data_IF_043549416853
#
_entry.id   IF_043549416853
#
_cell.length_a   1.000
_cell.length_b   1.000
_cell.length_c   1.000
_cell.angle_alpha   90.00
_cell.angle_beta   90.00
_cell.angle_gamma   90.00
#
_symmetry.space_group_name_H-M   'P 1'
#
loop_
_entity.id
_entity.type
_entity.pdbx_description
1 polymer ?
#
# COMPACT_ATOMS: atom_id res chain seq x y z
N UNK A 1 43.09 -69.27 58.36
CA UNK A 1 42.65 -68.84 56.62
C UNK A 1 41.32 -68.55 57.04
N UNK A 2 41.04 -66.75 56.91
CA UNK A 2 39.78 -66.59 57.01
C UNK A 2 39.49 -65.77 55.58
N UNK A 3 37.84 -66.39 54.80
CA UNK A 3 37.93 -65.83 53.24
C UNK A 3 36.84 -64.64 54.01
N UNK A 4 37.19 -63.78 52.92
CA UNK A 4 36.73 -62.56 52.96
C UNK A 4 35.34 -62.95 51.70
N UNK A 5 34.14 -62.85 52.21
CA UNK A 5 33.41 -62.29 50.84
C UNK A 5 33.32 -61.48 49.82
N UNK A 6 33.35 -60.88 49.10
CA UNK A 6 32.69 -59.50 48.61
C UNK A 6 31.75 -59.33 47.87
N UNK A 7 30.76 -58.61 48.60
CA UNK A 7 29.54 -58.56 48.19
C UNK A 7 29.51 -57.46 46.75
N UNK A 8 29.45 -57.70 45.57
CA UNK A 8 29.11 -56.38 44.46
C UNK A 8 28.05 -55.90 44.65
N UNK A 9 27.97 -54.69 44.95
CA UNK A 9 26.58 -53.62 44.91
C UNK A 9 26.21 -53.15 43.33
N UNK A 10 25.45 -53.52 42.55
CA UNK A 10 25.29 -53.06 41.53
C UNK A 10 24.74 -51.72 41.32
N UNK A 11 25.21 -51.02 41.22
CA UNK A 11 24.31 -49.48 40.81
C UNK A 11 23.47 -49.66 39.16
N UNK A 12 22.26 -49.94 39.38
CA UNK A 12 21.69 -49.23 38.21
C UNK A 12 21.28 -48.24 38.31
N UNK A 13 22.13 -47.38 36.75
CA UNK A 13 21.83 -45.85 36.77
C UNK A 13 20.64 -45.97 35.76
N UNK A 14 19.30 -45.27 36.09
CA UNK A 14 18.83 -44.90 35.25
C UNK A 14 18.76 -43.89 34.80
N UNK A 15 18.54 -44.15 33.35
CA UNK A 15 18.26 -42.44 32.31
C UNK A 15 16.70 -42.38 32.55
N UNK A 16 16.28 -41.41 32.75
CA UNK A 16 14.99 -41.13 33.00
C UNK A 16 15.42 -40.09 31.52
N UNK A 17 14.79 -40.50 30.47
CA UNK A 17 14.96 -39.46 29.63
C UNK A 17 13.34 -38.48 29.49
N UNK A 18 14.03 -37.35 29.55
CA UNK A 18 13.33 -35.95 29.88
C UNK A 18 13.00 -35.46 28.51
N UNK A 19 11.61 -36.32 27.99
CA UNK A 19 11.50 -35.53 26.64
C UNK A 19 10.57 -34.10 26.44
N UNK A 20 11.57 -32.82 26.74
CA UNK A 20 10.90 -31.78 26.96
C UNK A 20 10.61 -31.63 25.19
N UNK A 21 8.83 -31.92 25.24
CA UNK A 21 8.15 -31.09 23.76
C UNK A 21 8.78 -29.73 23.77
N UNK A 22 9.49 -29.12 22.93
CA UNK A 22 9.59 -27.79 22.59
C UNK A 22 7.99 -27.68 21.96
N UNK A 23 7.39 -26.63 22.90
CA UNK A 23 6.32 -25.82 22.33
C UNK A 23 6.59 -25.28 21.06
N UNK A 24 6.10 -25.40 20.28
CA UNK A 24 6.55 -24.22 19.19
C UNK A 24 5.56 -22.92 19.68
N UNK A 25 6.31 -21.71 19.72
CA UNK A 25 5.66 -20.60 19.73
C UNK A 25 4.35 -20.69 18.97
N UNK A 26 2.91 -20.27 19.86
CA UNK A 26 1.74 -20.01 19.25
C UNK A 26 2.05 -19.20 17.98
N UNK A 27 1.79 -19.35 16.66
CA UNK A 27 1.30 -18.10 15.47
C UNK A 27 0.21 -16.87 16.50
N UNK A 28 0.01 -16.13 16.99
CA UNK A 28 -0.98 -15.03 17.56
C UNK A 28 -1.20 -15.22 16.44
N UNK A 29 -3.09 -15.65 15.81
CA UNK A 29 -3.68 -15.35 15.47
C UNK A 29 -4.05 -13.51 16.04
N UNK A 30 -3.88 -12.58 14.62
CA UNK A 30 -4.61 -11.57 14.99
C UNK A 30 -5.71 -11.45 14.11
N UNK A 31 -6.69 -11.76 15.38
CA UNK A 31 -8.16 -11.69 14.99
C UNK A 31 -8.19 -10.49 14.57
N UNK A 32 -8.41 -10.39 13.90
CA UNK A 32 -9.21 -9.14 12.86
C UNK A 32 -10.91 -8.94 13.47
N UNK A 33 -10.60 -7.70 14.33
CA UNK A 33 -12.24 -7.29 14.58
C UNK A 33 -12.61 -6.61 13.57
N UNK A 34 -14.22 -7.40 12.86
CA UNK A 34 -14.27 -7.67 11.72
C UNK A 34 -15.31 -5.67 11.59
N UNK A 35 -15.24 -5.47 13.16
CA UNK A 35 -15.92 -3.68 13.54
C UNK A 35 -15.22 -2.92 14.00
N UNK A 36 -13.66 -3.15 13.45
CA UNK A 36 -12.78 -1.66 13.35
C UNK A 36 -13.17 -0.89 12.65
N UNK A 37 -13.30 0.45 12.89
CA UNK A 37 -13.42 1.46 12.03
C UNK A 37 -12.18 1.63 11.16
N UNK A 38 -12.80 1.30 9.65
CA UNK A 38 -11.43 1.83 8.74
C UNK A 38 -11.42 2.88 8.11
N UNK A 39 -10.19 3.11 7.54
CA UNK A 39 -10.05 4.06 6.72
C UNK A 39 -8.72 3.68 5.52
N UNK A 40 -9.25 4.65 4.87
CA UNK A 40 -8.21 4.47 3.27
C UNK A 40 -6.80 5.40 3.59
N UNK A 41 -6.14 3.97 3.36
CA UNK A 41 -4.25 4.67 2.96
C UNK A 41 -3.92 4.53 1.53
N UNK A 42 -3.30 5.36 0.96
CA UNK A 42 -2.14 5.30 -0.28
C UNK A 42 -0.91 4.74 0.09
N UNK A 43 -0.16 4.11 -0.23
CA UNK A 43 0.91 3.24 -0.23
C UNK A 43 1.43 3.48 -1.19
N UNK A 44 3.22 4.11 -1.10
CA UNK A 44 3.98 4.29 -2.04
C UNK A 44 5.07 3.09 -2.40
N UNK A 45 5.76 2.79 -3.28
CA UNK A 45 6.64 1.78 -3.43
C UNK A 45 7.92 2.19 -4.18
N UNK A 46 8.96 2.66 -4.10
CA UNK A 46 9.95 3.44 -4.82
C UNK A 46 10.88 2.02 -4.70
N UNK A 47 10.57 1.77 -6.59
CA UNK A 47 11.51 0.76 -6.89
C UNK A 47 12.48 1.13 -7.95
N UNK A 48 13.71 0.73 -7.89
CA UNK A 48 14.43 0.69 -9.01
C UNK A 48 14.22 0.84 -10.22
N UNK A 49 13.83 1.62 -11.35
CA UNK A 49 13.71 2.19 -12.63
C UNK A 49 13.77 0.92 -13.72
N UNK A 50 13.20 0.63 -14.18
CA UNK A 50 12.98 -0.61 -15.09
C UNK A 50 12.64 -1.66 -14.38
N UNK A 51 12.74 -1.91 -13.72
CA UNK A 51 12.90 -3.31 -12.60
C UNK A 51 11.90 -3.82 -12.60
N UNK A 52 10.46 -2.90 -12.45
CA UNK A 52 8.62 -3.24 -12.08
C UNK A 52 8.30 -3.41 -13.16
N UNK A 53 7.65 -4.76 -13.20
CA UNK A 53 6.44 -4.90 -13.95
C UNK A 53 5.01 -4.67 -13.82
N UNK A 54 4.11 -4.16 -14.83
CA UNK A 54 2.89 -4.60 -14.28
C UNK A 54 2.50 -5.88 -13.89
N UNK A 55 2.73 -6.48 -14.63
CA UNK A 55 2.34 -8.37 -14.32
C UNK A 55 2.93 -8.32 -13.04
N UNK A 56 4.56 -8.25 -12.77
CA UNK A 56 4.97 -8.26 -11.21
C UNK A 56 3.80 -8.31 -10.18
N UNK A 57 3.17 -6.55 -10.37
CA UNK A 57 2.60 -6.36 -9.44
C UNK A 57 1.40 -6.78 -8.95
N UNK A 58 1.01 -7.20 -10.70
CA UNK A 58 -0.18 -8.02 -10.97
C UNK A 58 -0.30 -8.66 -9.38
N UNK A 59 1.00 -9.96 -9.48
CA UNK A 59 1.01 -11.04 -8.96
C UNK A 59 1.64 -10.65 -7.88
N UNK A 60 1.84 -9.51 -7.26
CA UNK A 60 1.92 -9.22 -5.91
C UNK A 60 0.23 -8.95 -5.21
N UNK A 61 -0.11 -8.12 -5.99
CA UNK A 61 -1.80 -7.69 -5.34
C UNK A 61 -2.42 -8.62 -5.09
N UNK A 62 -2.30 -10.04 -6.15
CA UNK A 62 -3.60 -11.41 -5.80
C UNK A 62 -2.61 -11.89 -4.41
N UNK A 63 -1.44 -11.76 -4.15
CA UNK A 63 -1.16 -12.44 -2.91
C UNK A 63 -1.48 -11.69 -1.61
N UNK A 64 -1.69 -10.09 -2.11
CA UNK A 64 -2.17 -9.74 -1.00
C UNK A 64 -3.58 -9.63 -0.80
N UNK A 65 -4.43 -9.91 -1.96
CA UNK A 65 -5.63 -10.49 -1.67
C UNK A 65 -6.05 -12.03 -1.21
N UNK A 66 -5.17 -12.63 -1.37
CA UNK A 66 -4.99 -14.11 -0.84
C UNK A 66 -5.02 -14.06 0.90
N UNK A 67 -4.33 -13.08 1.31
CA UNK A 67 -3.49 -12.67 2.81
C UNK A 67 -4.98 -11.97 3.05
N UNK A 68 -5.37 -10.64 2.76
CA UNK A 68 -6.29 -9.50 3.06
C UNK A 68 -7.05 -9.70 4.28
N UNK A 69 -8.07 -10.95 3.89
CA UNK A 69 -8.98 -11.71 4.95
C UNK A 69 -8.56 -12.02 6.54
N UNK A 70 -7.30 -12.33 6.58
CA UNK A 70 -6.36 -12.96 8.21
C UNK A 70 -6.30 -11.50 8.35
N UNK A 71 -6.04 -9.96 7.64
CA UNK A 71 -6.20 -9.18 8.66
C UNK A 71 -7.10 -8.15 8.17
N UNK A 72 -8.33 -8.37 7.47
CA UNK A 72 -9.11 -7.53 8.19
C UNK A 72 -8.95 -6.16 6.72
N UNK A 73 -8.06 -6.26 6.19
CA UNK A 73 -8.00 -5.09 5.45
C UNK A 73 -8.71 -5.34 4.02
N UNK A 74 -8.30 -4.68 2.87
CA UNK A 74 -9.58 -4.44 2.08
C UNK A 74 -8.16 -4.00 0.96
N UNK A 75 -7.68 -4.61 0.03
CA UNK A 75 -6.64 -3.80 -1.14
C UNK A 75 -7.63 -3.85 -2.61
N UNK A 76 -7.43 -2.32 -2.76
CA UNK A 76 -8.65 -1.92 -3.34
C UNK A 76 -8.16 -2.06 -5.16
N UNK A 77 -7.13 -0.94 -5.12
CA UNK A 77 -6.38 -0.51 -6.40
C UNK A 77 -4.71 -0.25 -6.43
N UNK A 78 -4.50 -0.28 -7.71
CA UNK A 78 -2.77 -0.07 -7.96
C UNK A 78 -2.60 0.91 -9.36
N UNK A 79 -1.96 1.58 -9.20
CA UNK A 79 -1.25 2.06 -10.21
C UNK A 79 0.64 1.69 -10.64
N UNK A 80 0.78 1.73 -11.81
CA UNK A 80 1.88 1.02 -11.78
C UNK A 80 2.91 1.86 -13.04
N UNK A 81 4.15 3.00 -12.87
CA UNK A 81 4.74 3.56 -13.74
C UNK A 81 6.14 2.33 -13.69
N UNK A 82 6.07 1.31 -15.04
CA UNK A 82 7.15 0.85 -14.82
C UNK A 82 9.00 1.30 -15.08
N UNK A 83 8.35 2.86 -15.97
CA UNK A 83 9.87 3.55 -16.10
C UNK A 83 10.53 4.00 -14.88
N UNK A 84 9.71 4.18 -13.89
CA UNK A 84 10.46 4.95 -12.75
C UNK A 84 10.60 4.16 -11.56
N UNK A 85 9.70 2.84 -12.18
CA UNK A 85 10.00 2.03 -10.89
C UNK A 85 8.65 2.35 -9.65
N UNK A 86 7.83 3.20 -10.24
CA UNK A 86 6.86 3.76 -8.95
C UNK A 86 5.37 3.00 -9.26
N UNK A 87 4.98 2.33 -8.00
CA UNK A 87 3.32 1.63 -7.33
C UNK A 87 3.32 2.51 -6.01
N UNK A 88 1.69 2.63 -6.49
CA UNK A 88 0.87 3.33 -5.59
C UNK A 88 0.02 1.99 -5.35
N UNK A 89 -0.43 1.76 -3.78
CA UNK A 89 -1.89 0.76 -3.72
C UNK A 89 -2.85 1.78 -2.94
N UNK A 90 -4.36 1.82 -3.74
CA UNK A 90 -5.05 1.75 -2.53
C UNK A 90 -5.40 1.03 -1.34
N UNK A 91 -5.65 0.97 -0.20
CA UNK A 91 -6.03 0.03 0.98
C UNK A 91 -6.87 0.61 1.80
N UNK A 92 -7.85 -0.13 2.21
CA UNK A 92 -8.73 0.08 3.55
C UNK A 92 -8.13 -0.91 5.00
N UNK A 93 -7.85 -0.39 5.49
CA UNK A 93 -7.27 -0.90 6.36
C UNK A 93 -7.81 0.34 8.14
N UNK A 94 -8.00 -0.88 9.46
CA UNK A 94 -8.11 0.34 10.75
C UNK A 94 -6.48 0.98 10.97
N UNK A 95 -5.55 0.66 10.80
CA UNK A 95 -4.51 1.46 10.54
C UNK A 95 -3.41 0.67 9.61
N UNK A 96 -2.45 1.82 9.20
CA UNK A 96 -1.44 1.54 8.54
C UNK A 96 -0.45 0.41 8.95
N UNK A 97 -0.19 -0.16 10.03
CA UNK A 97 0.65 -1.29 10.36
C UNK A 97 -0.13 -3.04 10.05
N UNK A 98 -1.34 -2.46 10.09
CA UNK A 98 -2.23 -3.93 9.72
C UNK A 98 -1.87 -4.36 8.30
N UNK A 99 -1.84 -3.04 7.29
CA UNK A 99 -1.87 -3.53 6.36
C UNK A 99 -0.45 -3.75 5.41
N UNK A 100 0.50 -3.27 6.10
CA UNK A 100 2.27 -3.35 6.08
C UNK A 100 2.35 -4.98 6.34
N UNK A 101 1.66 -5.43 7.45
CA UNK A 101 2.15 -6.25 8.08
C UNK A 101 1.41 -7.53 7.02
N UNK A 102 0.28 -7.16 6.30
CA UNK A 102 -0.49 -7.83 5.34
C UNK A 102 0.37 -8.19 3.97
N UNK A 103 1.33 -6.94 3.64
CA UNK A 103 2.10 -6.83 2.38
C UNK A 103 3.26 -7.91 3.00
N UNK A 104 3.75 -7.57 3.90
CA UNK A 104 5.06 -8.17 4.76
C UNK A 104 4.84 -9.60 4.33
N UNK A 105 3.76 -10.36 4.72
CA UNK A 105 2.99 -12.07 4.61
C UNK A 105 3.19 -12.55 3.50
N UNK A 106 2.23 -11.44 2.65
CA UNK A 106 2.20 -11.91 1.35
C UNK A 106 2.96 -12.00 0.54
N UNK A 107 4.17 -11.54 0.23
CA UNK A 107 5.18 -11.34 -0.63
C UNK A 107 6.49 -10.13 -0.64
N UNK A 108 6.55 -9.87 0.92
CA UNK A 108 7.31 -9.18 1.78
C UNK A 108 7.98 -8.38 1.49
N UNK A 109 7.47 -7.34 0.55
CA UNK A 109 7.70 -5.77 0.26
C UNK A 109 7.26 -5.03 1.34
N UNK A 110 7.74 -4.07 1.41
CA UNK A 110 6.45 -3.18 2.48
C UNK A 110 6.84 -2.08 1.90
N UNK A 111 5.82 -0.69 1.98
CA UNK A 111 5.94 0.82 1.14
C UNK A 111 7.16 1.54 1.45
N UNK A 112 7.20 2.52 1.00
CA UNK A 112 8.43 3.66 1.28
C UNK A 112 7.59 4.80 2.12
N UNK A 113 6.18 4.86 1.96
CA UNK A 113 5.63 5.79 2.32
C UNK A 113 4.29 5.22 1.96
N UNK A 114 3.62 5.70 3.75
CA UNK A 114 1.90 5.55 3.77
C UNK A 114 1.18 6.93 3.82
N UNK A 115 0.51 7.38 3.25
CA UNK A 115 -0.69 8.37 3.08
C UNK A 115 -1.89 7.95 3.41
N UNK A 116 -2.37 8.48 4.87
CA UNK A 116 -3.80 8.17 5.34
C UNK A 116 -4.68 9.08 4.60
N UNK A 117 -5.30 8.86 3.40
CA UNK A 117 -6.32 9.49 2.21
C UNK A 117 -7.90 9.78 2.80
N UNK A 118 -8.25 11.01 2.05
CA UNK A 118 -9.31 11.26 2.08
C UNK A 118 -9.99 10.83 0.33
N UNK A 119 -10.67 10.29 0.00
CA UNK A 119 -10.75 10.47 -1.62
C UNK A 119 -12.03 11.29 -2.25
N UNK A 120 -11.72 11.84 -3.71
CA UNK A 120 -12.59 12.94 -3.95
C UNK A 120 -14.29 11.82 -4.67
N UNK A 121 -14.57 12.29 -5.71
CA UNK A 121 -15.72 11.57 -6.32
C UNK A 121 -15.38 11.04 -7.55
N UNK A 122 -14.87 9.68 -7.79
CA UNK A 122 -14.57 8.94 -8.67
C UNK A 122 -15.20 8.88 -10.02
N UNK A 123 -14.79 9.72 -11.36
CA UNK A 123 -15.38 9.61 -12.22
C UNK A 123 -14.86 8.26 -13.63
N UNK A 124 -15.89 8.04 -14.49
CA UNK A 124 -15.49 7.39 -15.51
C UNK A 124 -14.54 7.43 -15.98
N UNK A 125 -13.12 6.05 -16.10
CA UNK A 125 -12.32 6.18 -17.18
C UNK A 125 -12.74 6.17 -18.47
N UNK A 126 -11.96 6.26 -19.67
CA UNK A 126 -12.63 6.12 -21.10
C UNK A 126 -11.76 5.65 -22.13
N UNK A 127 -10.39 5.89 -21.10
CA UNK A 127 -9.52 5.22 -21.95
C UNK A 127 -8.11 5.03 -20.99
N UNK A 128 -8.15 3.64 -20.18
CA UNK A 128 -7.49 3.11 -19.23
C UNK A 128 -5.85 3.10 -19.91
N UNK A 129 -5.20 3.29 -21.17
CA UNK A 129 -3.80 3.21 -21.35
C UNK A 129 -3.08 4.80 -21.53
N UNK A 130 -4.24 5.64 -21.31
CA UNK A 130 -4.09 7.30 -21.08
C UNK A 130 -4.13 7.84 -19.54
N UNK A 131 -3.41 6.77 -18.68
CA UNK A 131 -3.75 7.27 -17.08
C UNK A 131 -2.64 7.86 -16.96
N UNK A 132 -2.47 8.94 -16.03
CA UNK A 132 -1.15 10.05 -15.17
C UNK A 132 -1.75 10.07 -14.03
N UNK A 133 -0.75 10.04 -13.14
CA UNK A 133 -0.58 10.00 -11.79
C UNK A 133 -0.09 10.71 -11.36
N UNK A 134 -0.32 12.14 -10.73
CA UNK A 134 0.32 13.14 -9.96
C UNK A 134 0.69 13.11 -8.72
N UNK A 135 1.12 13.56 -8.26
CA UNK A 135 1.79 14.28 -6.69
C UNK A 135 1.68 15.57 -6.79
N UNK A 136 1.35 16.45 -5.65
CA UNK A 136 1.21 17.80 -4.91
C UNK A 136 1.98 17.55 -3.63
N UNK A 137 2.80 18.18 -3.30
CA UNK A 137 3.34 18.52 -1.71
C UNK A 137 3.75 19.53 -1.32
N UNK A 138 2.47 19.98 -0.43
CA UNK A 138 2.16 21.38 -0.08
C UNK A 138 2.93 21.55 1.12
N UNK A 139 2.67 20.36 1.57
CA UNK A 139 3.24 20.17 3.06
C UNK A 139 2.34 20.97 4.45
N UNK A 140 2.86 20.08 5.57
CA UNK A 140 2.26 19.67 6.74
C UNK A 140 1.20 20.97 7.11
N UNK A 141 0.13 20.70 7.25
CA UNK A 141 -1.08 21.18 7.67
C UNK A 141 -1.61 22.48 6.69
N UNK A 142 -0.61 22.80 5.46
CA UNK A 142 -1.39 23.33 4.38
C UNK A 142 -2.12 23.37 3.50
N UNK A 143 -3.04 22.03 3.65
CA UNK A 143 -3.74 21.53 2.52
C UNK A 143 -5.19 21.23 3.66
N UNK A 144 -6.26 21.10 2.95
CA UNK A 144 -7.90 20.75 3.58
C UNK A 144 -8.37 20.43 2.17
N UNK A 145 -9.33 19.58 2.78
CA UNK A 145 -9.90 18.30 1.85
C UNK A 145 -11.37 19.17 1.19
N UNK A 146 -11.50 19.92 1.78
CA UNK A 146 -12.42 21.46 1.13
C UNK A 146 -11.99 21.88 0.16
N UNK A 147 -10.71 22.47 0.67
CA UNK A 147 -9.82 23.28 -0.68
C UNK A 147 -9.20 22.34 -1.94
N UNK A 148 -8.91 21.09 -1.54
CA UNK A 148 -8.94 19.92 -2.99
C UNK A 148 -9.91 20.01 -3.37
N UNK A 149 -11.19 19.66 -2.94
CA UNK A 149 -12.51 19.74 -3.78
C UNK A 149 -12.61 21.04 -5.18
N UNK A 150 -12.45 21.79 -4.09
CA UNK A 150 -12.70 23.57 -4.71
C UNK A 150 -11.76 23.66 -6.02
N UNK A 151 -10.60 23.17 -5.85
CA UNK A 151 -9.19 22.66 -6.78
C UNK A 151 -9.69 21.71 -7.96
N UNK A 152 -9.92 20.61 -7.47
CA UNK A 152 -10.30 19.72 -8.84
C UNK A 152 -11.73 20.38 -9.74
N UNK A 153 -12.63 20.77 -9.04
CA UNK A 153 -13.83 21.45 -9.79
C UNK A 153 -13.44 22.46 -10.50
N UNK A 154 -12.46 23.18 -10.21
CA UNK A 154 -11.39 23.90 -11.34
C UNK A 154 -10.89 23.08 -12.61
N UNK A 155 -10.28 22.27 -11.99
CA UNK A 155 -9.73 21.61 -12.93
C UNK A 155 -10.88 21.11 -13.80
N UNK A 156 -11.70 20.15 -13.29
CA UNK A 156 -12.51 19.91 -14.25
C UNK A 156 -13.36 20.96 -15.28
N UNK A 157 -13.49 22.24 -14.77
CA UNK A 157 -14.49 23.16 -15.60
C UNK A 157 -13.23 23.53 -16.22
N UNK A 158 -11.85 23.20 -16.27
CA UNK A 158 -10.61 23.24 -17.33
C UNK A 158 -10.32 22.25 -18.41
N UNK A 159 -10.72 21.14 -18.05
CA UNK A 159 -9.97 19.83 -18.43
C UNK A 159 -10.26 19.83 -20.07
N UNK A 160 -11.71 19.83 -20.39
CA UNK A 160 -12.17 19.98 -21.56
C UNK A 160 -10.97 20.69 -23.08
N UNK A 161 -10.41 22.01 -22.21
CA UNK A 161 -9.40 22.21 -23.40
C UNK A 161 -8.49 21.89 -23.65
N UNK A 162 -7.93 21.08 -22.54
CA UNK A 162 -6.57 20.16 -22.84
C UNK A 162 -6.82 18.75 -22.88
N UNK A 163 -8.00 18.13 -23.28
CA UNK A 163 -8.69 16.89 -23.74
C UNK A 163 -8.23 16.24 -23.02
N UNK A 164 -8.15 16.47 -21.25
CA UNK A 164 -7.73 15.77 -19.97
C UNK A 164 -9.31 15.00 -19.38
N UNK A 165 -9.51 13.91 -18.79
CA UNK A 165 -10.50 13.62 -18.18
C UNK A 165 -10.10 13.82 -16.57
N UNK A 166 -10.26 14.28 -15.69
CA UNK A 166 -9.63 14.12 -13.90
C UNK A 166 -10.58 13.32 -13.49
N UNK A 167 -9.92 11.75 -13.47
CA UNK A 167 -10.80 10.89 -12.95
C UNK A 167 -10.99 10.56 -11.27
N UNK A 168 -10.11 11.27 -10.40
CA UNK A 168 -10.14 11.05 -8.86
C UNK A 168 -8.66 11.53 -8.40
N UNK A 169 -9.14 12.20 -6.47
CA UNK A 169 -7.84 12.35 -6.27
C UNK A 169 -8.05 11.63 -4.76
N UNK A 170 -6.65 11.88 -4.24
CA UNK A 170 -7.01 11.64 -2.68
C UNK A 170 -6.35 12.62 -2.04
N UNK A 171 -6.03 12.89 -0.78
CA UNK A 171 -5.46 13.73 -0.12
C UNK A 171 -5.15 13.26 1.20
N UNK A 172 -4.20 13.04 1.48
CA UNK A 172 -3.21 13.55 3.39
C UNK A 172 -3.00 14.90 3.53
N UNK A 173 -3.87 15.62 4.71
CA UNK A 173 -4.32 16.77 5.05
C UNK A 173 -3.31 17.27 6.18
N UNK A 174 -2.51 15.51 6.52
CA UNK A 174 -1.97 16.24 8.00
C UNK A 174 -0.47 15.99 7.10
N UNK A 175 -0.09 15.51 6.16
CA UNK A 175 1.43 16.04 5.77
C UNK A 175 1.51 16.76 4.41
N UNK A 176 0.18 17.57 3.95
CA UNK A 176 0.22 17.72 2.80
C UNK A 176 -0.08 17.14 1.46
N UNK A 177 -0.12 16.09 1.38
CA UNK A 177 -0.24 15.61 0.18
C UNK A 177 -1.28 15.62 -0.59
N UNK A 178 -1.11 15.54 -2.13
CA UNK A 178 -2.34 15.35 -2.72
C UNK A 178 -1.85 14.72 -4.00
N UNK A 179 -3.24 13.53 -4.47
CA UNK A 179 -2.36 12.70 -5.41
C UNK A 179 -3.73 12.53 -6.19
N UNK A 180 -3.32 12.76 -7.43
CA UNK A 180 -5.06 12.60 -8.63
C UNK A 180 -4.23 11.58 -9.49
N UNK A 181 -5.68 11.03 -10.14
CA UNK A 181 -5.56 10.52 -11.27
C UNK A 181 -5.99 11.03 -12.62
N UNK A 182 -5.40 11.03 -13.25
CA UNK A 182 -6.34 11.65 -14.91
C UNK A 182 -6.06 10.83 -16.19
N UNK A 183 -6.72 11.14 -17.17
CA UNK A 183 -6.79 10.30 -18.35
C UNK A 183 -6.11 12.07 -19.35
N UNK A 184 -5.13 11.73 -19.70
CA UNK A 184 -4.32 12.82 -20.57
C UNK A 184 -3.32 12.53 -22.20
N UNK A 185 -3.90 13.14 -22.94
CA UNK A 185 -3.21 12.91 -24.38
C UNK A 185 -1.26 12.56 -24.02
N UNK A 186 -0.84 13.74 -22.67
CA UNK A 186 0.58 13.24 -22.33
C UNK A 186 0.48 14.33 -20.61
N UNK A 187 1.56 14.18 -19.99
CA UNK A 187 1.94 14.66 -18.56
C UNK A 187 2.04 16.25 -18.77
N UNK A 188 2.43 16.86 -20.10
CA UNK A 188 2.09 18.36 -20.31
C UNK A 188 0.62 18.87 -20.49
N UNK A 189 -0.16 18.24 -20.87
CA UNK A 189 -1.05 18.75 -21.18
C UNK A 189 -2.52 18.50 -19.57
N UNK A 190 -2.15 17.40 -18.60
CA UNK A 190 -2.33 17.31 -17.24
C UNK A 190 -1.72 18.56 -16.47
N UNK A 191 -0.19 18.91 -16.32
CA UNK A 191 0.06 20.12 -16.24
C UNK A 191 -0.63 21.62 -16.22
N UNK A 192 -0.68 21.68 -17.74
CA UNK A 192 -1.28 22.60 -18.14
C UNK A 192 -2.66 22.77 -17.78
N UNK A 193 -3.99 22.12 -18.02
CA UNK A 193 -4.87 22.23 -17.18
C UNK A 193 -4.60 22.19 -15.43
N UNK A 194 -4.23 22.02 -14.46
CA UNK A 194 -3.75 22.24 -13.39
C UNK A 194 -3.30 23.97 -13.38
N UNK A 195 -2.30 24.31 -14.21
CA UNK A 195 -1.68 25.51 -14.33
C UNK A 195 -2.98 26.70 -14.65
N UNK A 196 -3.62 26.39 -15.54
CA UNK A 196 -4.67 27.49 -15.86
C UNK A 196 -5.70 27.14 -15.17
N UNK A 197 -6.45 26.18 -14.23
CA UNK A 197 -7.43 26.28 -13.23
C UNK A 197 -7.27 26.32 -12.08
N UNK A 198 -5.82 26.49 -11.33
CA UNK A 198 -5.91 27.48 -9.98
C UNK A 198 -4.45 27.83 -10.35
N UNK A 199 -3.15 27.82 -10.91
CA UNK A 199 -2.15 27.87 -10.89
C UNK A 199 -1.21 26.94 -10.10
N UNK A 200 -1.27 25.82 -9.10
CA UNK A 200 -0.55 24.99 -8.39
C UNK A 200 0.07 24.21 -9.79
N UNK A 201 1.00 23.85 -9.91
CA UNK A 201 1.70 22.05 -10.40
C UNK A 201 2.15 21.14 -9.80
N UNK A 202 2.12 19.94 -10.15
CA UNK A 202 2.52 18.72 -9.43
C UNK A 202 3.93 18.63 -9.34
N UNK A 203 4.61 18.45 -8.35
CA UNK A 203 5.83 18.03 -8.08
C UNK A 203 6.42 16.49 -9.14
N UNK A 204 5.55 15.90 -9.47
CA UNK A 204 5.28 14.66 -10.17
C UNK A 204 4.18 14.10 -10.63
N UNK A 205 4.47 13.95 -11.97
CA UNK A 205 4.05 13.12 -13.24
C UNK A 205 4.42 11.72 -13.54
N UNK A 206 3.22 11.42 -13.25
CA UNK A 206 3.57 9.65 -13.87
C UNK A 206 3.01 9.44 -14.96
N UNK A 207 3.38 8.28 -15.50
CA UNK A 207 2.45 7.58 -16.58
C UNK A 207 2.07 6.42 -15.87
N UNK A 208 0.65 5.82 -15.79
CA UNK A 208 0.55 4.52 -15.26
C UNK A 208 -0.08 3.27 -15.51
N UNK A 209 0.04 2.07 -15.48
CA UNK A 209 -1.12 1.29 -15.80
C UNK A 209 -1.97 0.99 -14.41
N UNK A 210 -2.71 0.56 -14.35
CA UNK A 210 -4.07 0.72 -13.23
C UNK A 210 -4.37 -1.00 -13.63
N UNK A 211 -4.66 -1.55 -11.93
CA UNK A 211 -5.04 -2.98 -12.00
C UNK A 211 -5.76 -2.52 -10.43
N UNK A 212 -6.19 -3.82 -10.27
CA UNK A 212 -7.43 -4.50 -8.76
C UNK A 212 -6.90 -5.78 -8.52
#
# INVERSE_FOLDING_TARGET
>A
MRKTSFILVGIGIFFASCSTKKSEPAVAETTADPTAQKFLFMDVHDLEPGKVKTADVAGAHQKDLATQGKYGVEFKKYWVDEALGKVYCLVESPDSATFVNAHKEAHGLIPTRVNKVLPGMEASIKDANKLFFDVHRLGAGKVNAQAVAEAHQKDLATQNKYKTNFVNYWVDEKLGVVMCLAEAPDANAMIATHKEAHGLIPDEVHKVNQGQ
#
